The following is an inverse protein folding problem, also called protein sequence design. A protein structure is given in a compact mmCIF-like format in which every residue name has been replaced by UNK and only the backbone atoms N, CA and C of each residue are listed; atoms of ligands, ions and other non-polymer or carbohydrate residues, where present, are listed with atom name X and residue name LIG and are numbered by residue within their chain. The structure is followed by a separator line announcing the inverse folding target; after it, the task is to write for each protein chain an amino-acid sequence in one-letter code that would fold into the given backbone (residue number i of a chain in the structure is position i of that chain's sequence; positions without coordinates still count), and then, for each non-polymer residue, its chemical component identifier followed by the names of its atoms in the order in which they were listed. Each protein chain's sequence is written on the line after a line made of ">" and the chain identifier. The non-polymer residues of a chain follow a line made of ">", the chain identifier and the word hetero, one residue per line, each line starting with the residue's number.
data_IF_435356540554
#
_entry.id   IF_435356540554
#
_cell.length_a   1.000
_cell.length_b   1.000
_cell.length_c   1.000
_cell.angle_alpha   90.00
_cell.angle_beta   90.00
_cell.angle_gamma   90.00
#
_symmetry.space_group_name_H-M   'P 1'
#
loop_
_entity.id
_entity.type
_entity.pdbx_description
1 polymer ?
#
# COMPACT_ATOMS: atom_id res chain seq x y z
N UNK A 1 -9.86 25.80 -10.08
CA UNK A 1 -9.12 25.16 -10.69
C UNK A 1 -7.27 26.02 -10.49
N UNK A 2 -7.37 27.11 -10.37
CA UNK A 2 -6.50 27.93 -10.28
C UNK A 2 -5.38 27.57 -9.26
N UNK A 3 -5.66 26.81 -8.26
CA UNK A 3 -5.05 26.43 -6.60
C UNK A 3 -4.41 25.02 -7.25
N UNK A 4 -4.42 24.44 -7.75
CA UNK A 4 -3.73 23.10 -8.26
C UNK A 4 -2.70 22.80 -8.96
N UNK A 5 -2.84 23.66 -9.62
CA UNK A 5 -1.20 23.80 -10.49
C UNK A 5 0.29 24.39 -10.03
N UNK A 6 -0.20 25.57 -8.62
CA UNK A 6 0.48 26.07 -8.08
C UNK A 6 1.99 25.27 -7.80
N UNK A 7 1.85 24.05 -7.11
CA UNK A 7 2.71 23.48 -6.89
C UNK A 7 3.42 22.20 -7.63
N UNK A 8 3.18 22.35 -8.95
CA UNK A 8 3.98 21.65 -10.07
C UNK A 8 5.58 21.65 -10.02
N UNK A 9 5.73 22.78 -10.06
CA UNK A 9 7.38 22.82 -10.00
C UNK A 9 8.17 22.42 -8.42
N UNK A 10 7.30 22.83 -7.24
CA UNK A 10 7.96 22.41 -6.14
C UNK A 10 7.63 20.67 -6.34
N UNK A 11 6.71 20.32 -6.82
CA UNK A 11 6.53 18.82 -6.74
C UNK A 11 7.73 17.86 -7.32
N UNK A 12 7.89 18.47 -8.79
CA UNK A 12 8.66 17.61 -9.66
C UNK A 12 10.19 18.11 -8.51
N UNK A 13 10.36 19.24 -8.39
CA UNK A 13 11.64 19.39 -7.22
C UNK A 13 11.97 18.27 -6.21
N UNK A 14 11.12 18.51 -5.40
CA UNK A 14 10.76 17.20 -4.39
C UNK A 14 10.70 15.73 -4.79
N UNK A 15 9.96 15.43 -5.97
CA UNK A 15 9.47 13.98 -6.04
C UNK A 15 9.73 13.62 -7.49
N UNK A 16 10.61 13.89 -8.13
CA UNK A 16 10.57 14.14 -9.62
C UNK A 16 11.50 12.75 -10.01
N UNK A 17 12.46 12.23 -9.48
CA UNK A 17 13.20 10.77 -9.19
C UNK A 17 12.46 10.01 -8.35
N UNK A 18 11.47 10.23 -7.33
CA UNK A 18 10.48 9.28 -6.75
C UNK A 18 9.23 8.46 -7.41
N UNK A 19 9.27 7.03 -6.79
CA UNK A 19 8.37 6.66 -7.35
C UNK A 19 7.51 5.71 -6.47
N UNK A 20 5.84 5.30 -7.14
CA UNK A 20 4.98 4.89 -6.61
C UNK A 20 4.63 3.55 -6.83
N UNK A 21 5.06 3.24 -5.71
CA UNK A 21 4.74 1.42 -5.79
C UNK A 21 3.18 1.31 -5.87
N UNK A 22 2.28 0.67 -6.39
CA UNK A 22 1.21 0.32 -6.49
C UNK A 22 0.58 -0.93 -5.83
N UNK A 23 0.76 -0.89 -4.48
CA UNK A 23 0.40 -2.21 -3.74
C UNK A 23 -1.31 -1.47 -3.70
N UNK A 24 -2.29 -2.11 -2.90
CA UNK A 24 -3.16 -1.81 -2.46
C UNK A 24 -3.97 -1.03 -1.46
N UNK A 25 -3.09 -0.16 -1.17
CA UNK A 25 -3.13 1.36 -0.20
C UNK A 25 -3.06 2.33 -1.16
N UNK A 26 -1.87 2.06 -2.06
CA UNK A 26 -1.61 3.14 -2.93
C UNK A 26 -2.39 3.59 -4.06
N UNK A 27 -2.72 2.62 -4.45
CA UNK A 27 -4.14 1.73 -5.43
C UNK A 27 -5.26 3.30 -5.15
N UNK A 28 -5.80 1.88 -4.09
CA UNK A 28 -7.00 2.91 -3.34
C UNK A 28 -6.94 4.59 -3.15
N UNK A 29 -6.01 5.09 -2.56
CA UNK A 29 -5.28 6.29 -2.26
C UNK A 29 -5.89 7.10 -3.24
N UNK A 30 -5.28 6.82 -4.61
CA UNK A 30 -5.13 6.87 -5.82
C UNK A 30 -6.46 7.31 -6.46
N UNK A 31 -6.97 6.23 -6.20
CA UNK A 31 -8.45 5.81 -7.07
C UNK A 31 -7.93 5.28 -7.96
N UNK A 32 -7.53 4.48 -8.27
CA UNK A 32 -7.14 4.02 -9.91
C UNK A 32 -8.28 2.61 -10.11
N UNK A 33 -9.11 3.08 -11.14
CA UNK A 33 -9.22 2.23 -12.18
C UNK A 33 -8.75 1.15 -12.66
N UNK A 34 -8.73 -0.13 -12.31
CA UNK A 34 -7.79 -0.96 -12.94
C UNK A 34 -8.42 -1.46 -14.23
N UNK A 35 -9.61 -1.45 -14.58
CA UNK A 35 -10.52 -1.48 -15.65
C UNK A 35 -10.16 -0.73 -16.84
N UNK A 36 -10.12 0.59 -16.19
CA UNK A 36 -9.97 2.08 -17.27
C UNK A 36 -8.23 1.75 -17.59
N UNK A 37 -7.00 1.01 -17.14
CA UNK A 37 -5.67 0.99 -17.46
C UNK A 37 -5.34 0.29 -18.71
N UNK A 38 -5.21 0.84 -20.07
CA UNK A 38 -4.71 0.12 -21.09
C UNK A 38 -3.61 0.70 -21.65
N UNK A 39 -2.94 -0.07 -22.16
CA UNK A 39 -1.65 0.08 -23.10
C UNK A 39 -2.14 -0.65 -24.98
N UNK A 40 -2.27 0.96 -25.38
CA UNK A 40 -2.82 0.29 -26.67
C UNK A 40 -1.08 0.83 -27.63
N UNK A 41 -0.65 -0.34 -28.46
CA UNK A 41 0.03 -0.82 -29.42
C UNK A 41 -0.34 -1.17 -30.67
N UNK A 42 0.30 0.21 -31.80
CA UNK A 42 -0.92 0.11 -32.82
C UNK A 42 -2.54 -0.22 -32.59
N UNK A 43 -2.90 -0.99 -33.36
CA UNK A 43 -4.50 -1.79 -33.55
C UNK A 43 -4.84 -2.71 -31.82
N UNK A 44 -3.70 -2.78 -31.16
CA UNK A 44 -3.67 -3.76 -30.39
C UNK A 44 -4.38 -3.27 -28.82
N UNK A 45 -5.45 -3.38 -28.00
CA UNK A 45 -4.95 -3.16 -26.52
C UNK A 45 -4.88 -3.66 -25.80
N UNK A 46 -4.50 -3.54 -24.59
CA UNK A 46 -3.99 -4.95 -23.36
C UNK A 46 -4.10 -3.66 -22.12
N UNK A 47 -5.40 -4.60 -21.63
CA UNK A 47 -5.63 -4.58 -20.66
C UNK A 47 -4.26 -4.81 -19.35
N UNK A 48 -3.92 -3.88 -18.76
CA UNK A 48 -2.91 -3.84 -17.56
C UNK A 48 -3.44 -3.02 -16.36
N UNK A 49 -1.81 -3.84 -15.05
CA UNK A 49 -2.61 -2.88 -14.14
C UNK A 49 -1.27 -2.53 -13.66
N UNK A 50 -1.28 -1.36 -13.13
CA UNK A 50 -0.17 -0.40 -12.68
C UNK A 50 0.48 -1.39 -11.67
N UNK A 51 2.13 -1.62 -12.06
CA UNK A 51 2.66 -1.73 -11.17
C UNK A 51 3.53 -0.60 -10.00
N UNK A 52 4.33 0.38 -10.98
CA UNK A 52 4.98 1.22 -10.32
C UNK A 52 4.31 2.39 -11.54
N UNK A 53 4.65 3.73 -10.44
CA UNK A 53 3.98 4.87 -11.16
C UNK A 53 5.19 5.74 -10.62
N UNK A 54 5.69 6.66 -11.61
CA UNK A 54 6.83 7.53 -11.41
C UNK A 54 6.58 9.15 -12.08
N UNK A 55 7.44 10.42 -11.89
CA UNK A 55 6.97 11.50 -13.19
C UNK A 55 7.86 11.43 -14.34
N UNK A 56 8.30 10.45 -14.26
CA UNK A 56 9.28 9.97 -16.12
C UNK A 56 9.12 8.46 -16.83
N UNK A 57 8.14 7.69 -15.61
CA UNK A 57 8.30 6.25 -15.79
C UNK A 57 7.06 5.66 -15.01
N UNK A 58 6.57 4.68 -16.08
CA UNK A 58 5.34 3.90 -15.53
C UNK A 58 6.02 2.16 -15.76
N UNK A 59 5.30 1.35 -14.92
CA UNK A 59 5.66 -0.02 -15.23
C UNK A 59 4.10 -0.27 -15.23
N UNK A 60 4.12 -1.31 -15.79
CA UNK A 60 2.36 -1.86 -16.08
C UNK A 60 2.90 -3.36 -15.72
N UNK A 61 1.60 -4.35 -15.08
CA UNK A 61 1.47 -5.71 -15.47
C UNK A 61 0.62 -6.19 -16.54
N UNK A 62 0.71 -6.88 -17.32
CA UNK A 62 -0.12 -7.49 -18.32
C UNK A 62 0.22 -9.25 -18.41
N UNK A 63 -1.24 -9.60 -17.85
CA UNK A 63 -1.17 -11.01 -18.41
C UNK A 63 -1.10 -11.65 -19.92
N UNK A 64 0.24 -11.99 -20.26
CA UNK A 64 0.66 -12.32 -21.71
C UNK A 64 0.75 -13.45 -21.61
N UNK A 65 0.84 -14.55 -22.70
CA UNK A 65 1.54 -15.55 -23.24
C UNK A 65 3.10 -15.66 -23.75
N UNK A 66 3.56 -16.23 -23.60
CA UNK A 66 5.22 -16.20 -24.08
C UNK A 66 5.19 -15.74 -25.54
N UNK A 67 4.21 -15.85 -26.60
CA UNK A 67 4.10 -16.00 -27.65
C UNK A 67 3.82 -14.26 -27.64
N UNK A 68 2.71 -13.90 -27.06
CA UNK A 68 2.00 -12.95 -27.12
C UNK A 68 3.17 -11.74 -26.59
N UNK A 69 4.03 -12.10 -25.28
CA UNK A 69 5.32 -11.42 -25.15
C UNK A 69 6.03 -11.65 -26.08
N UNK A 70 6.74 -12.46 -26.96
CA UNK A 70 7.81 -12.42 -28.20
C UNK A 70 6.98 -11.02 -28.79
N UNK A 71 5.59 -11.08 -29.59
CA UNK A 71 4.96 -10.42 -30.62
C UNK A 71 5.13 -9.17 -29.58
N UNK A 72 4.97 -8.49 -28.46
CA UNK A 72 5.16 -6.87 -28.20
C UNK A 72 6.68 -6.68 -28.00
N UNK A 73 7.47 -7.39 -27.73
CA UNK A 73 9.00 -7.38 -28.10
C UNK A 73 8.97 -6.45 -29.14
N UNK A 74 8.73 -6.58 -30.57
CA UNK A 74 8.86 -6.35 -31.31
C UNK A 74 8.47 -4.59 -31.51
N UNK A 75 7.75 -3.90 -30.61
CA UNK A 75 7.39 -2.67 -30.18
C UNK A 75 8.27 -1.71 -29.30
N UNK A 76 9.60 -2.74 -29.11
CA UNK A 76 10.66 -1.67 -27.82
C UNK A 76 10.68 -0.56 -28.54
N UNK A 77 10.68 0.68 -28.49
CA UNK A 77 11.56 1.57 -28.69
C UNK A 77 10.20 2.59 -29.74
N UNK A 78 8.78 2.01 -30.02
CA UNK A 78 8.22 2.89 -30.25
C UNK A 78 7.64 3.34 -29.67
N UNK A 79 6.46 4.02 -30.04
CA UNK A 79 5.65 5.12 -29.31
C UNK A 79 4.18 3.78 -29.15
N UNK A 80 3.60 4.64 -27.83
CA UNK A 80 2.69 3.57 -27.46
C UNK A 80 1.39 4.26 -26.84
N UNK A 81 0.28 4.37 -26.62
CA UNK A 81 -0.81 5.26 -26.00
C UNK A 81 -0.70 4.46 -24.56
N UNK A 82 -0.87 5.35 -23.41
CA UNK A 82 -1.43 4.50 -21.92
C UNK A 82 -2.64 5.16 -22.06
N UNK A 83 -3.77 5.03 -21.32
CA UNK A 83 -4.80 5.17 -21.18
C UNK A 83 -4.72 4.82 -19.46
N UNK A 84 -5.25 6.14 -18.47
CA UNK A 84 -5.49 5.57 -17.10
C UNK A 84 -6.44 6.77 -16.70
N UNK A 85 -7.00 6.10 -15.45
CA UNK A 85 -8.05 6.84 -14.95
C UNK A 85 -7.62 6.73 -13.16
N UNK A 86 -7.54 8.06 -12.42
CA UNK A 86 -7.61 8.03 -11.18
C UNK A 86 -8.43 9.54 -10.39
N UNK A 87 -8.61 8.31 -9.61
CA UNK A 87 -10.02 9.14 -8.64
C UNK A 87 -9.87 9.46 -7.25
N UNK A 88 -8.20 10.16 -6.57
CA UNK A 88 -8.24 10.45 -5.61
C UNK A 88 -9.38 10.57 -4.58
N UNK A 89 -9.34 10.41 -2.77
CA UNK A 89 -10.82 11.08 -2.11
C UNK A 89 -11.22 12.18 -2.33
N UNK A 90 -11.99 12.73 -2.26
CA UNK A 90 -12.71 14.07 -2.36
C UNK A 90 -12.84 14.44 -3.84
N UNK A 91 -12.49 13.74 -5.37
CA UNK A 91 -12.59 14.37 -6.10
C UNK A 91 -13.90 13.77 -6.88
N UNK A 92 -15.02 15.11 -7.37
CA UNK A 92 -16.00 14.42 -7.14
C UNK A 92 -16.52 13.68 -8.99
N UNK A 93 -14.81 13.61 -9.88
CA UNK A 93 -15.15 13.01 -10.99
C UNK A 93 -12.99 12.48 -11.27
N UNK A 94 -13.61 11.16 -12.18
CA UNK A 94 -12.00 11.03 -12.41
C UNK A 94 -11.32 11.51 -13.11
N UNK A 95 -9.61 11.66 -12.90
CA UNK A 95 -9.49 12.36 -13.70
C UNK A 95 -8.83 11.40 -14.95
N UNK A 96 -9.31 11.20 -16.56
CA UNK A 96 -8.24 10.19 -17.34
C UNK A 96 -7.25 10.69 -18.43
N UNK A 97 -6.61 10.02 -18.25
CA UNK A 97 -5.25 10.49 -19.30
C UNK A 97 -5.16 9.33 -20.10
N UNK A 98 -4.74 10.06 -20.99
CA UNK A 98 -4.10 9.52 -22.72
C UNK A 98 -2.76 10.21 -22.68
N UNK A 99 -1.88 9.15 -22.60
CA UNK A 99 -0.36 10.07 -22.72
C UNK A 99 -0.04 9.11 -23.79
N UNK A 100 1.39 9.84 -24.36
CA UNK A 100 1.88 8.78 -25.42
C UNK A 100 3.33 8.86 -25.03
N UNK A 101 3.55 7.15 -24.64
CA UNK A 101 4.57 7.14 -23.96
C UNK A 101 5.35 6.08 -25.23
N UNK A 102 6.88 6.12 -24.97
CA UNK A 102 7.93 5.13 -25.81
C UNK A 102 7.91 3.70 -24.92
N UNK A 103 7.53 2.43 -25.05
CA UNK A 103 7.48 1.59 -24.67
C UNK A 103 9.23 1.14 -24.51
N UNK A 104 9.69 1.12 -23.73
CA UNK A 104 11.20 1.27 -23.31
C UNK A 104 11.64 -0.21 -23.54
N UNK A 105 10.68 -0.71 -22.38
CA UNK A 105 10.91 -2.47 -22.42
C UNK A 105 9.84 -3.24 -21.90
N UNK A 106 9.76 -4.36 -22.51
CA UNK A 106 9.07 -5.72 -21.86
C UNK A 106 9.74 -7.06 -21.61
N UNK A 107 9.62 -7.56 -20.45
CA UNK A 107 9.90 -8.41 -19.88
C UNK A 107 9.00 -9.13 -19.16
N UNK A 108 9.66 -10.89 -19.16
CA UNK A 108 8.99 -11.56 -17.88
C UNK A 108 9.16 -10.71 -16.47
N UNK A 109 7.81 -10.86 -16.12
CA UNK A 109 7.95 -11.48 -14.56
C UNK A 109 8.70 -12.51 -13.81
N UNK A 110 9.52 -11.91 -12.99
CA UNK A 110 10.16 -13.27 -12.28
C UNK A 110 9.25 -13.65 -11.57
N UNK A 111 8.92 -14.94 -11.68
CA UNK A 111 8.20 -16.40 -11.13
C UNK A 111 7.10 -16.18 -11.32
N UNK A 112 6.58 -15.80 -12.76
CA UNK A 112 5.04 -15.72 -13.19
C UNK A 112 5.56 -15.75 -14.86
N UNK A 113 5.07 -17.06 -14.98
CA UNK A 113 5.03 -17.31 -16.88
C UNK A 113 4.44 -16.63 -17.29
N UNK A 114 3.07 -16.41 -16.98
CA UNK A 114 1.83 -15.27 -17.79
C UNK A 114 1.91 -14.06 -17.20
N UNK A 115 3.03 -13.43 -16.95
CA UNK A 115 2.79 -11.72 -16.67
C UNK A 115 4.35 -11.07 -17.11
N UNK A 116 3.73 -10.69 -17.75
CA UNK A 116 4.89 -9.17 -18.47
C UNK A 116 4.73 -8.16 -18.00
N UNK A 117 6.08 -7.03 -18.33
CA UNK A 117 6.31 -6.12 -17.45
C UNK A 117 6.25 -5.29 -18.63
N UNK A 118 5.50 -4.06 -18.78
CA UNK A 118 5.94 -2.83 -19.90
C UNK A 118 6.45 -1.73 -19.20
N UNK A 119 7.54 -1.48 -19.47
CA UNK A 119 8.55 -0.08 -18.61
C UNK A 119 7.71 0.69 -19.74
N UNK A 120 7.40 1.91 -19.47
CA UNK A 120 6.49 3.13 -20.72
C UNK A 120 7.28 4.22 -20.11
N UNK A 121 8.46 5.23 -20.70
CA UNK A 121 8.79 6.45 -20.93
C UNK A 121 8.08 7.37 -21.09
N UNK A 122 8.08 8.05 -21.00
CA UNK A 122 7.26 9.30 -21.76
C UNK A 122 7.73 10.86 -21.36
N UNK A 123 8.21 11.75 -22.29
CA UNK A 123 8.65 13.22 -22.18
C UNK A 123 7.84 13.96 -21.03
N UNK A 124 6.70 14.17 -21.01
CA UNK A 124 5.49 15.07 -20.24
C UNK A 124 5.12 14.36 -19.14
N UNK A 125 4.98 14.48 -17.72
CA UNK A 125 3.64 13.87 -17.23
C UNK A 125 3.05 15.15 -17.09
N UNK A 126 1.35 15.00 -17.54
CA UNK A 126 0.57 15.95 -17.28
C UNK A 126 0.68 16.37 -15.90
N UNK A 127 0.15 18.11 -15.68
CA UNK A 127 0.57 18.70 -14.43
C UNK A 127 -0.78 18.27 -13.64
N UNK A 128 -1.68 18.10 -14.09
CA UNK A 128 -2.55 17.40 -13.01
C UNK A 128 -2.55 16.13 -12.24
N UNK A 129 -1.54 15.43 -12.83
CA UNK A 129 -1.09 13.99 -12.77
C UNK A 129 0.01 14.46 -11.86
N UNK A 130 0.98 15.32 -12.37
CA UNK A 130 2.24 15.80 -11.43
C UNK A 130 1.49 15.95 -9.92
N UNK A 131 0.44 16.77 -9.62
CA UNK A 131 -0.12 17.08 -8.74
C UNK A 131 -0.80 16.01 -7.71
N UNK A 132 -1.49 15.14 -8.74
CA UNK A 132 -2.28 13.56 -7.94
C UNK A 132 -1.09 13.20 -6.95
N UNK A 133 0.18 12.72 -7.90
CA UNK A 133 1.16 12.05 -7.35
C UNK A 133 1.64 12.60 -6.06
N UNK A 134 2.25 14.40 -6.25
CA UNK A 134 3.05 15.17 -5.05
C UNK A 134 2.16 15.02 -4.20
N UNK A 135 0.71 15.69 -4.16
CA UNK A 135 -0.06 15.09 -3.13
C UNK A 135 -0.18 13.91 -2.04
N UNK A 136 -0.41 12.08 -2.92
CA UNK A 136 0.01 11.33 -2.33
C UNK A 136 1.51 11.33 -1.96
N UNK A 137 2.35 11.72 -2.66
CA UNK A 137 3.71 11.36 -1.56
C UNK A 137 4.18 12.27 -0.70
N UNK A 138 3.68 13.60 -0.70
CA UNK A 138 3.61 14.24 0.70
C UNK A 138 2.16 13.64 1.47
N UNK A 139 1.35 13.05 1.39
CA UNK A 139 0.40 12.45 2.42
C UNK A 139 1.22 11.42 2.91
N UNK A 140 2.37 10.43 2.39
CA UNK A 140 2.85 9.20 2.14
C UNK A 140 3.79 9.56 3.54
N UNK A 141 4.55 10.89 3.28
CA UNK A 141 5.91 11.64 4.27
C UNK A 141 4.73 12.13 5.45
N UNK A 142 3.97 12.90 5.37
CA UNK A 142 3.36 12.75 6.86
C UNK A 142 3.08 12.02 7.70
N UNK A 143 2.99 10.60 7.07
CA UNK A 143 2.20 8.61 7.50
C UNK A 143 3.35 8.45 8.41
N UNK A 144 4.63 8.34 6.91
CA UNK A 144 6.24 8.42 7.60
C UNK A 144 6.55 8.77 8.83
N UNK A 145 6.08 10.14 9.02
CA UNK A 145 6.69 10.79 10.38
C UNK A 145 5.70 10.99 11.49
N UNK A 146 4.22 10.70 11.12
CA UNK A 146 3.31 10.08 12.45
C UNK A 146 3.40 8.47 12.95
N UNK A 147 4.04 7.95 12.04
CA UNK A 147 4.61 6.50 12.28
C UNK A 147 6.02 6.11 13.53
N UNK A 148 6.77 7.41 12.91
CA UNK A 148 7.46 7.45 13.96
C UNK A 148 7.68 7.91 15.25
N UNK A 149 6.51 8.93 15.34
CA UNK A 149 6.35 9.73 16.57
C UNK A 149 5.45 8.81 17.54
N UNK A 150 4.04 8.64 16.86
CA UNK A 150 3.66 7.36 17.23
C UNK A 150 4.08 5.87 18.34
N UNK A 151 4.93 5.82 17.65
CA UNK A 151 5.71 4.44 17.93
C UNK A 151 5.92 4.15 19.10
N UNK A 152 6.26 4.97 19.85
CA UNK A 152 6.64 4.91 21.32
C UNK A 152 5.29 4.84 22.01
N UNK A 153 4.05 5.16 21.75
CA UNK A 153 2.80 5.49 22.12
C UNK A 153 1.75 4.44 21.87
N UNK A 154 1.97 3.24 22.97
CA UNK A 154 1.06 2.66 22.85
C UNK A 154 -0.23 2.77 23.25
N UNK A 155 -1.30 2.41 22.80
CA UNK A 155 -2.75 2.75 22.93
C UNK A 155 -3.03 1.41 23.56
N UNK A 156 -3.71 1.50 25.24
CA UNK A 156 -4.09 0.07 25.63
C UNK A 156 -5.60 -0.30 25.22
N UNK A 157 -5.43 -1.47 23.79
CA UNK A 157 -7.61 -1.61 24.04
C UNK A 157 -8.12 -1.97 25.05
N UNK A 158 -9.24 -1.16 25.21
CA UNK A 158 -10.23 -1.38 26.51
C UNK A 158 -10.95 -1.74 25.04
N UNK A 159 -12.67 -1.88 26.11
CA UNK A 159 -13.26 -1.45 25.22
C UNK A 159 -14.12 -0.71 24.64
N UNK A 160 -13.69 0.41 25.38
CA UNK A 160 -14.36 2.12 24.45
C UNK A 160 -13.00 2.48 23.80
N UNK A 161 -11.84 2.07 23.87
CA UNK A 161 -10.94 2.32 22.80
C UNK A 161 -11.05 1.61 21.63
N UNK A 162 -11.56 0.36 21.66
CA UNK A 162 -11.91 -0.46 20.44
C UNK A 162 -12.90 -0.04 19.76
N UNK A 163 -13.90 0.78 20.59
CA UNK A 163 -15.30 1.57 19.47
C UNK A 163 -15.00 2.83 19.32
N UNK A 164 -13.94 3.37 19.70
CA UNK A 164 -13.67 4.98 19.62
C UNK A 164 -12.99 4.11 18.13
N UNK A 165 -12.15 3.45 17.92
CA UNK A 165 -11.11 2.98 16.75
C UNK A 165 -11.56 2.47 15.76
N UNK A 166 -13.12 1.90 16.17
CA UNK A 166 -13.96 0.91 15.66
C UNK A 166 -13.21 -0.66 15.31
N UNK A 167 -12.54 -0.89 16.14
CA UNK A 167 -11.77 -2.13 16.42
C UNK A 167 -12.48 -3.42 17.07
N UNK A 168 -12.19 -4.74 16.54
CA UNK A 168 -13.32 -6.06 17.11
C UNK A 168 -12.82 -6.38 18.51
N UNK A 169 -11.09 -5.90 18.73
CA UNK A 169 -10.46 -6.09 19.93
C UNK A 169 -9.56 -7.53 19.65
N UNK A 170 -9.67 -7.83 18.21
CA UNK A 170 -9.29 -9.42 18.10
C UNK A 170 -8.39 -9.07 16.57
N UNK A 171 -6.86 -10.15 16.96
CA UNK A 171 -6.61 -9.99 15.28
C UNK A 171 -6.18 -11.56 14.74
N UNK A 172 -5.90 -11.68 13.64
CA UNK A 172 -5.54 -12.86 13.17
C UNK A 172 -3.79 -12.94 13.03
N UNK A 173 -3.24 -13.75 13.45
CA UNK A 173 -2.16 -14.46 13.33
C UNK A 173 -1.73 -15.32 12.58
N UNK A 174 -0.95 -15.43 11.51
CA UNK A 174 -1.08 -16.66 10.04
C UNK A 174 1.01 -16.59 10.37
N UNK A 175 1.15 -17.45 11.20
CA UNK A 175 2.93 -18.18 11.64
C UNK A 175 3.45 -18.38 9.74
N UNK A 176 4.70 -18.89 9.91
CA UNK A 176 5.09 -19.18 8.75
C UNK A 176 4.54 -20.92 8.64
N UNK A 177 4.62 -21.47 9.34
CA UNK A 177 3.86 -22.65 8.58
C UNK A 177 2.48 -22.56 8.67
N UNK A 178 0.95 -23.27 8.35
CA UNK A 178 -0.86 -23.06 8.39
C UNK A 178 -1.27 -22.79 9.68
N UNK A 179 -0.42 -22.07 10.59
CA UNK A 179 -0.76 -21.69 12.21
C UNK A 179 -1.52 -20.15 11.91
N UNK A 180 -2.62 -20.96 11.77
CA UNK A 180 -3.57 -19.25 11.95
C UNK A 180 -4.36 -19.30 12.89
N UNK A 181 -4.21 -18.26 13.76
CA UNK A 181 -4.61 -18.26 15.15
C UNK A 181 -5.35 -16.54 15.25
N UNK A 182 -6.27 -16.48 16.56
CA UNK A 182 -7.09 -15.73 16.40
C UNK A 182 -6.88 -15.26 17.87
N UNK A 183 -6.58 -13.93 18.01
CA UNK A 183 -5.58 -13.57 19.14
C UNK A 183 -6.24 -11.90 19.95
N UNK A 184 -6.30 -11.63 21.10
CA UNK A 184 -6.43 -10.34 21.41
C UNK A 184 -5.72 -9.90 21.65
N UNK A 185 -5.88 -8.74 21.25
CA UNK A 185 -4.77 -7.19 20.98
C UNK A 185 -5.29 -6.48 22.34
N UNK A 186 -3.96 -7.09 23.38
CA UNK A 186 -3.93 -5.82 24.57
C UNK A 186 -3.05 -4.65 24.43
N UNK A 187 -2.23 -3.86 23.72
CA UNK A 187 -1.72 -2.85 22.93
C UNK A 187 -1.65 -2.90 21.62
N UNK A 188 -1.33 -1.67 21.12
CA UNK A 188 -1.04 -1.18 19.87
C UNK A 188 -0.09 -0.34 19.38
N UNK A 189 0.48 0.06 18.98
CA UNK A 189 1.49 1.54 18.35
C UNK A 189 1.36 1.17 16.82
N UNK A 190 2.23 2.24 16.04
CA UNK A 190 2.09 2.49 15.13
C UNK A 190 3.60 1.55 14.51
N UNK A 191 4.61 1.43 15.55
CA UNK A 191 5.68 0.03 15.48
C UNK A 191 5.59 -1.23 16.20
N UNK A 192 4.51 -1.38 16.93
CA UNK A 192 4.62 -2.82 17.80
C UNK A 192 2.78 -2.85 18.31
N UNK A 193 3.05 -3.65 18.07
CA UNK A 193 1.58 -5.04 19.14
C UNK A 193 2.14 -5.86 20.29
N UNK A 194 1.13 -5.74 20.85
CA UNK A 194 1.02 -6.33 22.01
C UNK A 194 -0.14 -7.90 22.01
N UNK A 195 0.00 -8.91 22.18
CA UNK A 195 -1.47 -9.46 22.17
C UNK A 195 -1.30 -10.75 22.90
N UNK A 196 -2.71 -11.24 23.36
CA UNK A 196 -2.62 -12.38 24.40
C UNK A 196 -3.35 -13.53 23.30
N UNK A 197 -2.68 -15.13 23.44
CA UNK A 197 -2.72 -16.08 23.16
C UNK A 197 -3.45 -17.09 23.71
N UNK A 198 -4.45 -18.19 23.60
CA UNK A 198 -5.52 -18.95 24.49
C UNK A 198 -4.47 -19.82 25.49
N UNK A 199 -4.88 -19.69 26.56
CA UNK A 199 -4.18 -21.35 27.42
C UNK A 199 -3.56 -22.55 26.79
N UNK A 200 -2.84 -22.69 26.84
CA UNK A 200 -1.75 -23.55 26.54
C UNK A 200 -1.59 -23.52 24.69
N UNK A 201 -1.52 -22.66 24.16
CA UNK A 201 -0.65 -21.83 23.46
C UNK A 201 1.03 -21.82 23.43
N UNK A 202 1.58 -23.05 22.46
CA UNK A 202 3.42 -22.53 23.09
C UNK A 202 3.45 -21.12 22.74
N UNK A 203 5.00 -20.89 23.29
CA UNK A 203 5.18 -19.26 23.11
C UNK A 203 6.29 -19.43 22.27
N UNK A 204 5.77 -18.38 21.05
CA UNK A 204 6.59 -18.08 19.94
C UNK A 204 8.24 -17.37 20.52
N UNK A 205 8.97 -17.81 19.41
CA UNK A 205 10.38 -17.77 19.41
C UNK A 205 10.65 -16.53 18.78
N UNK A 206 11.29 -15.41 19.45
CA UNK A 206 12.01 -14.15 19.21
C UNK A 206 12.59 -14.24 17.68
N UNK A 207 12.68 -13.66 17.06
CA UNK A 207 12.35 -13.02 15.56
C UNK A 207 12.13 -13.80 14.44
N UNK A 208 10.82 -14.63 14.70
CA UNK A 208 9.96 -14.75 14.00
C UNK A 208 9.18 -13.53 13.62
N UNK A 209 8.81 -14.02 12.04
CA UNK A 209 7.80 -13.45 11.65
C UNK A 209 6.60 -13.86 10.92
N UNK A 210 5.53 -13.24 11.32
CA UNK A 210 4.15 -13.26 11.13
C UNK A 210 3.76 -12.25 10.42
N UNK A 211 2.11 -12.64 10.04
CA UNK A 211 1.22 -11.70 9.41
C UNK A 211 0.50 -11.46 10.02
N UNK A 212 0.17 -10.46 10.37
CA UNK A 212 -0.98 -9.92 11.30
C UNK A 212 -2.56 -9.40 10.20
N UNK A 213 -3.41 -9.45 10.86
CA UNK A 213 -4.79 -8.92 10.10
C UNK A 213 -5.71 -8.34 11.41
N UNK A 214 -5.45 -7.48 11.39
CA UNK A 214 -6.61 -6.43 12.16
C UNK A 214 -7.91 -6.25 11.54
N UNK A 215 -8.78 -5.98 12.36
CA UNK A 215 -10.39 -5.76 11.62
C UNK A 215 -10.98 -4.76 12.49
N UNK A 216 -11.13 -3.79 11.78
CA UNK A 216 -11.57 -3.14 11.64
C UNK A 216 -13.11 -2.87 10.69
N UNK A 217 -14.11 -1.40 11.47
CA UNK A 217 -15.50 -2.13 10.91
C UNK A 217 -15.74 -1.33 9.44
N UNK A 218 -14.63 -0.61 8.90
CA UNK A 218 -14.67 -0.26 7.46
C UNK A 218 -13.77 -1.62 6.41
N UNK A 219 -12.80 -1.75 7.01
CA UNK A 219 -12.08 -2.57 6.42
C UNK A 219 -10.80 -2.95 7.83
N UNK A 220 -10.12 -4.24 6.25
CA UNK A 220 -8.94 -5.04 7.08
C UNK A 220 -7.80 -4.46 6.94
N UNK A 221 -6.97 -4.29 8.04
CA UNK A 221 -5.45 -3.67 7.77
C UNK A 221 -4.82 -5.35 8.09
N UNK A 222 -3.41 -5.27 6.68
CA UNK A 222 -2.89 -6.58 6.95
C UNK A 222 -1.27 -5.82 6.96
N UNK A 223 -0.73 -6.84 7.73
CA UNK A 223 1.19 -5.99 8.04
C UNK A 223 1.92 -7.21 8.48
N UNK A 224 3.09 -6.94 8.36
CA UNK A 224 4.08 -8.65 8.84
C UNK A 224 4.17 -7.38 10.20
N UNK A 225 4.85 -8.61 11.37
CA UNK A 225 5.39 -7.87 12.87
C UNK A 225 6.76 -9.32 12.69
N UNK A 226 7.83 -9.13 13.49
CA UNK A 226 8.81 -9.99 13.72
C UNK A 226 8.56 -9.71 15.52
N UNK A 227 8.11 -11.32 15.85
CA UNK A 227 8.55 -11.50 17.22
C UNK A 227 9.59 -10.68 18.08
N UNK A 228 9.33 -10.13 18.84
CA UNK A 228 10.37 -9.91 19.67
C UNK A 228 10.41 -10.75 21.69
N UNK A 229 9.41 -10.50 21.68
CA UNK A 229 9.07 -11.30 23.14
C UNK A 229 7.79 -12.09 23.28
N UNK A 230 7.67 -13.67 23.92
CA UNK A 230 6.95 -14.22 24.44
C UNK A 230 7.21 -15.16 25.33
N UNK A 231 5.92 -14.85 26.50
CA UNK A 231 6.39 -15.40 27.79
C UNK A 231 4.99 -15.99 28.06
N UNK A 232 4.58 -17.19 28.78
CA UNK A 232 3.63 -17.74 29.65
C UNK A 232 3.63 -16.66 31.02
N UNK A 233 2.08 -16.22 30.77
CA UNK A 233 1.74 -15.65 32.53
C UNK A 233 1.25 -17.04 33.22
N UNK A 234 1.16 -16.32 34.32
CA UNK A 234 0.76 -17.53 35.43
C UNK A 234 -0.82 -18.26 35.28
N UNK A 235 -1.60 -17.32 34.72
CA UNK A 235 -2.73 -17.77 34.32
C UNK A 235 -2.31 -18.89 33.19
N UNK A 236 -1.60 -19.22 32.45
CA UNK A 236 -1.69 -20.28 31.13
C UNK A 236 -1.47 -19.36 29.97
N UNK A 237 -2.14 -18.09 30.03
CA UNK A 237 -1.97 -17.28 29.04
C UNK A 237 -0.86 -16.81 28.63
N UNK A 238 -0.72 -16.51 26.94
CA UNK A 238 0.71 -16.71 26.36
C UNK A 238 0.94 -14.97 26.18
N UNK A 239 1.77 -14.27 26.41
CA UNK A 239 1.80 -12.71 25.91
C UNK A 239 3.25 -12.64 25.11
N UNK A 240 2.72 -12.17 23.68
CA UNK A 240 3.61 -11.68 23.16
C UNK A 240 3.67 -10.70 22.29
N UNK A 241 5.12 -10.23 22.47
CA UNK A 241 5.43 -8.44 21.92
C UNK A 241 5.58 -8.84 20.16
N UNK A 242 5.65 -8.16 19.69
CA UNK A 242 5.79 -8.21 18.02
C UNK A 242 6.47 -6.94 17.56
N UNK A 243 7.22 -6.48 16.77
CA UNK A 243 8.02 -5.24 16.05
C UNK A 243 6.75 -5.13 15.17
N UNK A 244 6.09 -4.11 14.51
CA UNK A 244 5.19 -4.22 13.31
C UNK A 244 6.26 -3.73 12.46
N UNK A 245 5.97 -3.95 11.05
CA UNK A 245 6.72 -3.06 9.79
C UNK A 245 5.47 -1.95 9.03
N UNK A 246 6.39 -0.91 8.84
CA UNK A 246 5.35 0.36 8.33
C UNK A 246 4.43 -0.40 7.44
N UNK A 247 3.02 0.07 8.13
CA UNK A 247 1.80 0.11 7.28
C UNK A 247 1.05 1.34 7.89
N UNK A 248 1.01 1.68 6.44
CA UNK A 248 0.38 3.35 6.49
C UNK A 248 -1.61 3.41 6.94
N UNK A 249 -2.29 2.35 6.68
CA UNK A 249 -3.69 2.30 6.98
C UNK A 249 -3.68 1.79 8.83
N UNK A 250 -2.44 1.23 9.54
CA UNK A 250 -2.68 1.49 10.76
C UNK A 250 -2.06 2.14 11.43
N UNK A 251 -0.90 3.32 10.74
CA UNK A 251 -0.89 4.81 11.09
C UNK A 251 -1.94 5.63 10.93
N UNK A 252 -2.82 5.62 10.37
CA UNK A 252 -3.97 6.50 9.59
C UNK A 252 -4.78 6.39 10.82
N UNK A 253 -5.45 5.27 11.23
CA UNK A 253 -5.86 4.58 12.21
C UNK A 253 -5.61 5.14 13.48
N UNK A 254 -4.27 5.05 13.66
CA UNK A 254 -3.80 5.60 15.01
C UNK A 254 -3.45 7.09 15.11
N UNK A 255 -3.13 7.59 14.26
CA UNK A 255 -3.26 8.94 14.03
C UNK A 255 -4.93 9.52 14.61
N UNK A 256 -5.72 9.09 13.50
CA UNK A 256 -7.32 9.69 13.79
C UNK A 256 -7.57 9.66 15.48
N UNK A 257 -7.26 8.38 15.99
CA UNK A 257 -7.69 8.17 17.36
C UNK A 257 -6.89 8.86 18.32
N UNK A 258 -5.43 9.32 18.16
CA UNK A 258 -4.65 10.71 18.64
C UNK A 258 -5.28 11.71 18.33
N UNK A 259 -5.60 12.27 17.23
CA UNK A 259 -6.74 13.63 16.99
C UNK A 259 -7.56 13.50 17.69
N UNK A 260 -8.85 12.50 17.51
CA UNK A 260 -9.91 12.35 18.46
C UNK A 260 -9.91 12.85 20.03
N UNK A 261 -8.68 12.21 20.54
CA UNK A 261 -8.23 12.23 21.85
C UNK A 261 -7.57 13.50 22.39
N UNK A 262 -7.05 14.23 21.13
CA UNK A 262 -6.20 16.05 21.95
C UNK A 262 -8.07 17.20 21.38
N UNK A 263 -8.56 16.44 20.88
CA UNK A 263 -10.16 17.18 20.62
C UNK A 263 -11.47 17.22 21.79
N UNK A 264 -10.84 16.65 22.45
CA UNK A 264 -11.55 15.78 24.11
C UNK A 264 -11.18 16.61 25.13
#
# INVERSE_FOLDING_TARGET
>A
MANILAGVPQYIARFGESSIACNPYAMSKLGIDRAGCLIKVEEHAILCAPFQLGFKRFIFMASLSVQELGFFQKFVNNNVGLSISFQPDKRPKPAKFFIRCTLNTIGQMKGRDNVGLFVLDFKTCPDEMISIFGHFLEAQEKTRTAYEDYGSRAIRMTPDVAKIMGYNLYATIVGPNPDVRRVQVFSISSKAVEHLEAEGAPARLAGTMVNYQFFFKKYRVSTTGTIVESSILPQGLVRTRSNLDFCPELVEIIDDYWHYQSSQ
#
